data_IF_047401739072
#
_entry.id   IF_047401739072
#
_cell.length_a   1.000
_cell.length_b   1.000
_cell.length_c   1.000
_cell.angle_alpha   90.00
_cell.angle_beta   90.00
_cell.angle_gamma   90.00
#
_symmetry.space_group_name_H-M   'P 1'
#
loop_
_entity.id
_entity.type
_entity.pdbx_description
1 polymer ?
#
# COMPACT_ATOMS: atom_id res chain seq x y z
N UNK A 1 14.39 -11.75 5.46
CA UNK A 1 14.22 -10.42 5.08
C UNK A 1 13.02 -9.91 5.07
N UNK A 2 12.24 -8.49 5.92
CA UNK A 2 11.17 -8.50 5.56
C UNK A 2 10.99 -7.62 3.81
N UNK A 3 9.88 -7.76 2.95
CA UNK A 3 9.80 -7.57 1.86
C UNK A 3 8.94 -6.11 2.03
N UNK A 4 9.32 -5.55 2.73
CA UNK A 4 8.48 -4.03 3.12
C UNK A 4 8.11 -3.14 1.69
N UNK A 5 8.80 -3.51 1.04
CA UNK A 5 8.13 -2.91 -0.24
C UNK A 5 7.11 -3.26 -0.95
N UNK A 6 7.19 -4.56 -1.10
CA UNK A 6 6.30 -5.40 -1.96
C UNK A 6 4.98 -5.50 -1.30
N UNK A 7 5.33 -5.34 0.38
CA UNK A 7 3.74 -5.28 1.59
C UNK A 7 3.34 -3.85 1.16
N UNK A 8 4.02 -2.76 0.95
CA UNK A 8 3.52 -1.41 1.12
C UNK A 8 3.16 -1.19 -0.27
N UNK A 9 3.51 -1.52 -1.28
CA UNK A 9 3.06 -1.54 -2.85
C UNK A 9 1.42 -2.38 -3.05
N UNK A 10 1.57 -3.54 -2.45
CA UNK A 10 0.17 -4.02 -2.25
C UNK A 10 -0.80 -3.72 -1.87
N UNK A 11 -0.52 -3.29 -0.06
CA UNK A 11 -1.71 -2.63 0.24
C UNK A 11 -1.88 -1.02 -0.64
N UNK A 12 -0.99 -0.54 -1.01
CA UNK A 12 -1.75 1.26 -2.13
C UNK A 12 -2.01 0.14 -3.05
N UNK A 13 -2.33 -0.74 -3.89
CA UNK A 13 -2.71 -1.41 -4.35
C UNK A 13 -4.42 -1.36 -4.80
N UNK A 14 -4.62 -1.43 -3.02
CA UNK A 14 -5.91 -1.27 -2.16
C UNK A 14 -6.58 -0.24 -2.23
N UNK A 15 -6.27 0.72 -2.10
CA UNK A 15 -6.51 2.27 -1.99
C UNK A 15 -6.87 2.69 -3.30
N UNK A 16 -6.64 2.16 -4.44
CA UNK A 16 -6.58 2.31 -6.03
C UNK A 16 -7.87 1.44 -6.33
N UNK A 17 -7.44 0.06 -6.61
CA UNK A 17 -8.59 -1.07 -6.47
C UNK A 17 -10.03 -0.62 -6.94
N UNK A 18 -10.81 -0.99 -7.75
CA UNK A 18 -12.56 -0.32 -8.15
C UNK A 18 -13.25 -1.33 -7.07
N UNK A 19 -12.07 -2.68 -6.85
CA UNK A 19 -12.92 -3.29 -5.81
C UNK A 19 -13.42 -2.84 -4.53
N UNK A 20 -12.79 -1.93 -4.10
CA UNK A 20 -12.66 -1.31 -2.93
C UNK A 20 -13.01 0.28 -2.87
N UNK A 21 -13.53 0.45 -4.36
CA UNK A 21 -14.14 1.88 -4.54
C UNK A 21 -13.74 3.15 -3.71
N UNK A 22 -12.12 3.07 -3.31
CA UNK A 22 -11.93 4.33 -2.39
C UNK A 22 -11.49 5.10 -3.48
N UNK A 23 -10.72 4.59 -4.66
CA UNK A 23 -9.80 5.63 -5.78
C UNK A 23 -9.05 6.79 -5.14
N UNK A 24 -7.89 6.35 -4.20
CA UNK A 24 -7.23 7.13 -3.56
C UNK A 24 -5.93 7.22 -4.40
N UNK A 25 -6.23 7.63 -5.91
CA UNK A 25 -5.21 8.05 -6.68
C UNK A 25 -4.16 9.00 -6.28
N UNK A 26 -4.54 9.98 -5.75
CA UNK A 26 -3.95 11.14 -4.99
C UNK A 26 -3.08 10.89 -4.33
N UNK A 27 -3.34 9.72 -3.28
CA UNK A 27 -2.30 9.45 -2.13
C UNK A 27 -1.18 8.38 -2.99
N UNK A 28 -1.59 7.40 -3.75
CA UNK A 28 -0.80 6.66 -4.48
C UNK A 28 0.52 7.91 -5.75
N UNK A 29 -0.64 9.24 -6.26
CA UNK A 29 0.69 9.49 -6.72
C UNK A 29 1.36 10.65 -5.72
N UNK A 30 0.66 11.40 -4.66
CA UNK A 30 1.65 11.56 -3.52
C UNK A 30 2.82 11.04 -3.39
N UNK A 31 2.74 9.73 -3.31
CA UNK A 31 4.23 8.87 -2.83
C UNK A 31 5.02 8.50 -4.05
N UNK A 32 4.33 8.88 -5.17
CA UNK A 32 5.36 8.99 -6.51
C UNK A 32 5.76 10.26 -7.05
N UNK A 33 5.26 11.20 -6.66
CA UNK A 33 5.64 12.29 -6.87
C UNK A 33 7.00 13.16 -5.32
N UNK A 34 6.88 12.42 -4.10
CA UNK A 34 7.79 13.04 -3.25
C UNK A 34 9.07 13.25 -3.93
N UNK A 35 9.53 14.31 -3.02
CA UNK A 35 10.90 14.82 -3.35
C UNK A 35 11.79 14.86 -1.98
N UNK A 36 11.06 14.38 -0.80
CA UNK A 36 11.84 14.06 0.41
C UNK A 36 10.95 12.89 1.58
N UNK A 37 11.95 12.37 2.29
CA UNK A 37 11.15 11.21 3.14
C UNK A 37 10.15 11.66 3.69
N UNK A 38 9.80 13.23 4.14
CA UNK A 38 8.60 13.59 5.21
C UNK A 38 7.52 13.45 4.12
N UNK A 39 7.49 13.80 2.74
CA UNK A 39 6.61 13.77 1.94
C UNK A 39 5.84 12.58 1.19
N UNK A 40 7.02 11.57 1.74
CA UNK A 40 6.56 10.23 0.89
C UNK A 40 5.62 9.29 2.33
N UNK A 41 6.36 10.00 3.31
CA UNK A 41 5.76 9.33 4.76
C UNK A 41 4.24 9.74 4.93
N UNK A 42 3.92 11.41 4.61
CA UNK A 42 2.85 12.00 4.73
C UNK A 42 1.98 11.42 4.07
N UNK A 43 2.14 11.32 2.68
CA UNK A 43 1.43 10.46 1.87
C UNK A 43 0.84 8.96 1.73
N UNK A 44 2.26 8.33 2.56
CA UNK A 44 1.82 7.01 3.29
C UNK A 44 0.56 7.08 4.54
N UNK A 45 1.35 7.85 5.24
CA UNK A 45 0.18 8.14 6.52
C UNK A 45 -1.08 8.41 5.93
N UNK A 46 -1.35 8.96 5.02
CA UNK A 46 -2.92 9.29 4.53
C UNK A 46 -3.31 8.24 4.38
N UNK A 47 -2.84 7.37 3.34
CA UNK A 47 -3.03 5.97 2.87
C UNK A 47 -3.41 5.10 3.98
N UNK A 48 -2.69 5.06 5.07
CA UNK A 48 -2.81 3.94 6.13
C UNK A 48 -4.14 4.44 7.20
N UNK A 49 -4.41 5.95 7.15
CA UNK A 49 -5.42 6.19 7.87
C UNK A 49 -7.07 5.46 7.22
N UNK A 50 -7.10 5.17 6.01
CA UNK A 50 -7.91 4.69 5.53
C UNK A 50 -7.84 3.00 5.68
N UNK A 51 -7.18 2.43 6.59
CA UNK A 51 -7.25 1.52 6.90
C UNK A 51 -8.81 0.91 7.44
N UNK A 52 -9.40 1.18 8.28
CA UNK A 52 -10.84 0.83 8.88
C UNK A 52 -11.42 1.03 7.84
N UNK A 53 -11.14 1.52 7.04
CA UNK A 53 -12.73 1.75 5.79
C UNK A 53 -12.65 0.55 4.83
N UNK A 54 -10.89 0.43 4.08
CA UNK A 54 -10.96 -0.69 3.53
C UNK A 54 -10.94 -2.29 3.97
N UNK A 55 -10.33 -2.34 5.74
CA UNK A 55 -11.16 -3.43 6.05
C UNK A 55 -12.52 -3.91 5.86
N UNK A 56 -13.61 -2.74 6.55
CA UNK A 56 -14.87 -3.19 6.52
C UNK A 56 -15.34 -3.79 5.29
N UNK A 57 -15.02 -2.58 4.01
CA UNK A 57 -15.59 -2.70 2.50
C UNK A 57 -14.71 -4.72 2.41
N UNK A 58 -13.45 -4.96 2.51
CA UNK A 58 -12.92 -6.19 2.69
C UNK A 58 -13.33 -7.02 3.06
N UNK A 59 -14.17 -7.30 4.31
CA UNK A 59 -15.20 -8.00 4.84
C UNK A 59 -16.77 -8.17 4.08
N UNK A 60 -17.02 -6.75 3.78
CA UNK A 60 -18.27 -6.77 3.17
C UNK A 60 -18.29 -7.81 1.49
N UNK A 61 -17.09 -7.35 0.72
CA UNK A 61 -17.10 -7.77 -0.07
C UNK A 61 -16.72 -9.19 -0.30
N UNK A 62 -15.90 -10.14 0.78
CA UNK A 62 -15.33 -11.15 0.92
C UNK A 62 -14.22 -11.23 0.61
N UNK A 63 -13.25 -9.98 1.05
CA UNK A 63 -11.76 -10.02 0.11
C UNK A 63 -10.81 -9.85 1.38
N UNK A 64 -9.63 -10.65 1.10
CA UNK A 64 -8.81 -10.78 1.84
C UNK A 64 -7.54 -9.12 1.56
N UNK A 65 -7.37 -8.46 2.63
CA UNK A 65 -6.60 -7.46 2.30
C UNK A 65 -5.53 -7.40 3.46
N UNK A 66 -4.13 -7.24 2.82
CA UNK A 66 -2.65 -7.12 3.40
C UNK A 66 -2.34 -5.70 4.20
N UNK A 67 -2.18 -5.62 5.63
CA UNK A 67 -1.73 -4.39 5.44
C UNK A 67 -0.77 -3.91 6.38
N UNK A 68 0.17 -3.30 6.11
CA UNK A 68 1.88 -3.36 6.52
C UNK A 68 1.63 -3.55 7.77
N UNK A 69 3.53 -4.31 8.11
CA UNK A 69 3.01 -4.40 9.83
C UNK A 69 4.21 -3.40 9.97
N UNK A 70 4.38 -2.67 11.53
CA UNK A 70 5.28 -1.80 12.08
C UNK A 70 6.27 -1.89 11.30
N UNK A 71 6.93 -3.64 11.62
CA UNK A 71 8.11 -3.56 10.59
C UNK A 71 8.75 -2.86 9.67
N UNK A 72 7.21 -3.41 8.63
CA UNK A 72 7.46 -2.84 7.27
C UNK A 72 7.43 -1.46 7.43
N UNK A 73 7.07 -0.74 8.21
CA UNK A 73 7.11 0.73 8.50
C UNK A 73 8.50 1.22 8.97
N UNK A 74 8.72 0.98 9.94
CA UNK A 74 10.34 1.01 10.11
C UNK A 74 11.50 0.61 9.30
N UNK A 75 11.43 -0.04 8.28
CA UNK A 75 12.01 -0.94 7.66
C UNK A 75 12.74 0.56 6.14
N UNK A 76 10.73 0.54 5.71
CA UNK A 76 10.96 1.86 4.95
C UNK A 76 11.47 3.11 5.72
N UNK A 77 11.25 3.57 7.10
CA UNK A 77 11.56 4.99 7.87
C UNK A 77 13.13 4.92 7.94
N UNK A 78 13.83 3.81 8.28
CA UNK A 78 15.44 3.63 7.83
C UNK A 78 16.19 3.76 6.66
N UNK A 79 14.97 3.36 5.62
CA UNK A 79 15.83 3.18 4.50
C UNK A 79 15.90 4.51 3.72
N UNK A 80 14.84 5.49 4.38
CA UNK A 80 14.61 7.03 3.84
C UNK A 80 15.72 7.79 4.72
N UNK A 81 15.80 7.16 6.04
CA UNK A 81 16.74 8.12 7.16
C UNK A 81 17.88 9.03 6.38
N UNK A 82 18.39 8.11 5.39
CA UNK A 82 19.79 8.69 4.66
C UNK A 82 19.27 8.46 3.10
N UNK A 83 18.42 8.91 2.92
CA UNK A 83 17.99 9.17 1.43
C UNK A 83 18.41 10.18 0.98
N UNK A 84 18.75 10.32 -0.09
CA UNK A 84 18.87 11.64 -1.08
C UNK A 84 17.47 11.92 -1.94
N UNK A 85 17.18 13.20 -1.97
CA UNK A 85 16.12 13.15 -3.14
C UNK A 85 15.59 12.35 -4.21
N UNK A 86 16.89 11.89 -5.00
CA UNK A 86 16.59 11.14 -6.31
C UNK A 86 16.30 9.34 -5.28
N UNK A 87 17.06 8.95 -4.30
CA UNK A 87 16.45 7.90 -4.17
C UNK A 87 14.98 7.62 -3.04
N UNK A 88 14.59 8.85 -3.06
CA UNK A 88 13.57 8.98 -2.15
C UNK A 88 12.56 8.81 -3.52
N UNK A 89 12.74 9.65 -4.48
CA UNK A 89 11.76 9.15 -5.98
C UNK A 89 11.90 8.18 -6.42
N UNK A 90 12.73 7.66 -6.53
CA UNK A 90 13.10 6.03 -7.05
C UNK A 90 11.84 5.53 -5.96
N UNK A 91 11.82 5.24 -5.21
CA UNK A 91 11.24 4.47 -3.58
C UNK A 91 9.86 4.80 -3.84
N UNK A 92 9.91 5.88 -3.94
CA UNK A 92 7.98 6.28 -4.38
C UNK A 92 7.60 6.05 -5.96
N UNK A 93 8.28 6.18 -6.96
CA UNK A 93 8.03 5.40 -7.85
C UNK A 93 8.07 3.86 -8.20
N UNK A 94 8.90 2.81 -7.39
CA UNK A 94 8.76 2.04 -7.31
C UNK A 94 7.22 1.69 -6.74
N UNK A 95 7.11 2.01 -5.38
CA UNK A 95 5.80 2.03 -4.64
C UNK A 95 4.67 1.74 -5.45
N UNK A 96 4.90 3.24 -5.91
CA UNK A 96 3.52 3.10 -6.49
C UNK A 96 3.12 2.49 -7.99
N UNK A 97 4.56 2.16 -9.24
CA UNK A 97 4.40 1.02 -9.64
C UNK A 97 4.07 -0.46 -9.55
N UNK A 98 4.18 -0.92 -8.57
CA UNK A 98 3.78 -2.21 -7.38
C UNK A 98 2.56 -2.33 -7.11
N UNK A 99 1.94 -0.54 -6.73
CA UNK A 99 0.30 -0.40 -6.70
C UNK A 99 -0.06 -1.17 -7.64
N UNK A 100 -0.04 -1.08 -8.78
CA UNK A 100 -0.84 -1.01 -9.96
C UNK A 100 -0.69 -2.79 -10.91
N UNK A 101 0.86 -3.14 -10.53
CA UNK A 101 0.84 -4.54 -11.02
C UNK A 101 0.22 -5.53 -10.01
N UNK A 102 0.23 -5.13 -8.98
CA UNK A 102 -0.56 -6.13 -7.79
C UNK A 102 -2.09 -5.48 -7.95
N UNK A 103 -3.06 -4.91 -8.63
CA UNK A 103 -4.28 -4.32 -8.93
C UNK A 103 -5.03 -5.96 -8.68
N UNK A 104 -4.82 -6.72 -9.15
CA UNK A 104 -5.78 -7.89 -8.42
C UNK A 104 -6.05 -8.44 -7.28
N UNK A 105 -6.63 -8.35 -6.66
CA UNK A 105 -6.84 -8.97 -5.18
C UNK A 105 -7.85 -9.88 -5.46
N UNK A 106 -7.15 -11.27 -4.63
CA UNK A 106 -7.95 -12.39 -4.45
C UNK A 106 -8.98 -12.05 -4.04
N UNK A 107 -10.53 -13.06 -4.07
CA UNK A 107 -11.15 -13.06 -3.30
C UNK A 107 -11.15 -14.19 -2.37
N UNK A 108 -11.33 -14.44 -1.04
CA UNK A 108 -11.36 -15.34 0.16
C UNK A 108 -12.05 -16.57 -0.89
N UNK A 109 -11.00 -17.52 -0.99
CA UNK A 109 -11.45 -18.82 -1.71
C UNK A 109 -12.57 -19.21 -0.30
N UNK A 110 -13.90 -19.30 -0.16
CA UNK A 110 -14.55 -20.00 0.88
C UNK A 110 -14.06 -21.28 1.07
N UNK A 111 -13.52 -22.05 1.86
CA UNK A 111 -13.42 -22.95 1.78
C UNK A 111 -14.84 -23.81 1.44
N UNK A 112 -14.97 -24.15 0.47
CA UNK A 112 -16.20 -25.04 0.06
C UNK A 112 -16.48 -26.17 1.12
N UNK A 113 -17.82 -25.98 1.84
CA UNK A 113 -18.03 -27.35 2.74
C UNK A 113 -18.24 -28.42 1.82
N UNK A 114 -17.56 -29.45 1.66
CA UNK A 114 -17.38 -30.59 0.92
C UNK A 114 -17.23 -31.69 1.78
N UNK A 115 -18.90 -31.91 1.89
CA UNK A 115 -18.75 -33.45 2.88
C UNK A 115 -18.42 -33.89 3.96
#
# INVERSE_FOLDING_TARGET
MSDWIENVGKYLSYLVSDKFEEYAYDIVDGIAKARNANELMESLYKGLRLVPKLRKKAEEKGYQIYIPSAQDIKALEEELESADEKKVRKIGLKLALLSLAYWDVPKREREGGGK
#
